data_IF_647971175264
#
_entry.id   IF_647971175264
#
_cell.length_a   1.000
_cell.length_b   1.000
_cell.length_c   1.000
_cell.angle_alpha   90.00
_cell.angle_beta   90.00
_cell.angle_gamma   90.00
#
_symmetry.space_group_name_H-M   'P 1'
#
loop_
_entity.id
_entity.type
_entity.pdbx_description
1 polymer ?
#
# COMPACT_ATOMS: atom_id res chain seq x y z
N UNK A 1 62.25 42.03 15.96
CA UNK A 1 61.91 42.55 14.33
C UNK A 1 61.48 40.79 13.62
N UNK A 2 60.44 41.16 12.65
CA UNK A 2 59.67 39.71 12.20
C UNK A 2 59.11 39.00 13.26
N UNK A 3 58.82 37.69 13.23
CA UNK A 3 58.96 36.88 11.99
C UNK A 3 58.39 35.22 11.97
N UNK A 4 57.08 35.59 11.87
CA UNK A 4 56.10 34.16 11.29
C UNK A 4 55.77 33.30 12.68
N UNK A 5 55.38 33.38 13.54
CA UNK A 5 54.76 32.05 13.96
C UNK A 5 53.69 31.49 12.59
N UNK A 6 53.84 30.20 12.28
CA UNK A 6 52.83 29.60 11.23
C UNK A 6 52.01 28.91 11.68
N UNK A 7 50.87 28.62 11.31
CA UNK A 7 50.15 28.03 12.15
C UNK A 7 49.76 26.82 11.59
N UNK A 8 49.54 25.91 12.30
CA UNK A 8 49.33 24.54 11.75
C UNK A 8 47.64 24.06 12.55
N UNK A 9 46.56 24.48 11.66
CA UNK A 9 45.93 24.15 12.04
C UNK A 9 45.20 22.68 11.61
N UNK A 10 44.42 22.80 12.75
CA UNK A 10 44.11 20.80 12.87
C UNK A 10 43.35 20.16 11.58
N UNK A 11 44.14 19.69 10.69
CA UNK A 11 43.37 18.42 9.81
C UNK A 11 42.65 17.11 10.32
N UNK A 12 41.68 17.25 11.42
CA UNK A 12 40.93 16.48 11.78
C UNK A 12 39.97 15.87 10.83
N UNK A 13 40.60 15.55 10.04
CA UNK A 13 40.22 14.35 9.03
C UNK A 13 38.58 13.78 9.40
N UNK A 14 37.55 14.04 9.55
CA UNK A 14 36.29 13.71 9.33
C UNK A 14 35.97 12.19 9.14
N UNK A 15 36.35 11.06 9.67
CA UNK A 15 35.75 10.00 9.57
C UNK A 15 34.43 9.61 10.22
N UNK A 16 33.33 10.41 9.19
CA UNK A 16 32.31 10.42 9.19
C UNK A 16 31.89 8.54 9.11
N UNK A 17 31.58 7.51 10.06
CA UNK A 17 31.18 6.21 9.64
C UNK A 17 30.20 6.30 8.31
N UNK A 18 30.65 6.00 7.00
CA UNK A 18 29.41 5.61 6.08
C UNK A 18 28.40 4.35 7.04
N UNK A 19 27.65 5.04 7.54
CA UNK A 19 26.33 3.63 8.29
C UNK A 19 26.10 3.57 6.77
N UNK A 20 26.88 2.34 5.99
CA UNK A 20 26.46 1.22 4.71
C UNK A 20 25.24 0.17 5.34
N UNK A 21 23.94 0.85 5.42
CA UNK A 21 22.81 -0.34 5.48
C UNK A 21 22.90 -1.42 4.55
N UNK A 22 23.73 -2.40 5.14
CA UNK A 22 23.84 -3.76 4.77
C UNK A 22 21.82 -4.24 3.85
N UNK A 23 21.56 -4.63 2.66
CA UNK A 23 20.92 -4.86 1.97
C UNK A 23 19.97 -6.15 3.02
N UNK A 24 18.74 -5.02 3.28
CA UNK A 24 17.58 -5.95 3.90
C UNK A 24 17.13 -7.20 3.38
N UNK A 25 17.89 -8.38 3.44
CA UNK A 25 17.27 -9.84 2.74
C UNK A 25 16.23 -9.92 3.37
N UNK A 26 15.69 -10.23 1.90
CA UNK A 26 13.97 -10.04 1.58
C UNK A 26 14.05 -11.65 0.53
N UNK A 27 13.85 -12.75 1.84
CA UNK A 27 13.82 -14.19 0.95
C UNK A 27 13.01 -14.37 -0.36
N UNK A 28 13.40 -14.77 -1.37
CA UNK A 28 11.78 -15.02 -2.48
C UNK A 28 11.00 -15.97 -1.93
N UNK A 29 9.38 -15.76 -2.24
CA UNK A 29 8.39 -16.30 -1.38
C UNK A 29 7.69 -16.89 -2.40
N UNK A 30 7.46 -18.49 -2.72
CA UNK A 30 6.02 -18.70 -3.33
C UNK A 30 4.62 -18.32 -3.16
N UNK A 31 3.98 -17.71 -4.61
CA UNK A 31 2.08 -17.56 -4.13
C UNK A 31 1.39 -18.25 -5.35
N UNK A 32 0.84 -19.25 -4.52
CA UNK A 32 -0.53 -19.83 -5.45
C UNK A 32 -1.97 -19.04 -5.56
N UNK A 33 -2.19 -18.14 -4.21
CA UNK A 33 -3.17 -17.97 -4.23
C UNK A 33 -3.78 -17.06 -4.42
N UNK A 34 -4.83 -16.77 -5.27
CA UNK A 34 -5.01 -15.76 -6.49
C UNK A 34 -5.07 -14.19 -5.33
N UNK A 35 -5.35 -14.09 -4.61
CA UNK A 35 -5.16 -12.88 -3.75
C UNK A 35 -3.83 -13.12 -2.57
N UNK A 36 -2.79 -12.65 -2.93
CA UNK A 36 -1.50 -12.74 -2.48
C UNK A 36 -1.66 -12.13 -0.95
N UNK A 37 -1.52 -13.47 0.18
CA UNK A 37 -1.39 -12.34 1.61
C UNK A 37 -0.94 -13.06 2.85
N UNK A 38 0.15 -13.67 2.25
CA UNK A 38 0.84 -14.61 3.35
C UNK A 38 2.04 -13.38 4.01
N UNK A 39 2.41 -13.62 5.02
CA UNK A 39 2.96 -12.92 5.80
C UNK A 39 4.50 -13.05 5.36
N UNK A 40 5.01 -11.58 5.10
CA UNK A 40 6.43 -11.60 4.63
C UNK A 40 6.32 -10.85 3.37
N UNK A 41 5.21 -11.30 2.50
CA UNK A 41 5.22 -10.94 1.04
C UNK A 41 5.35 -9.21 1.08
N UNK A 42 5.91 -8.71 -0.09
CA UNK A 42 6.55 -7.43 -0.30
C UNK A 42 6.30 -6.94 -1.19
N UNK A 43 5.54 -5.89 -1.86
CA UNK A 43 5.85 -5.26 -2.78
C UNK A 43 6.98 -3.88 -3.18
N UNK A 44 6.98 -3.51 -4.03
CA UNK A 44 7.81 -2.08 -4.21
C UNK A 44 7.37 -1.41 -5.34
N UNK A 45 7.34 0.48 -4.88
CA UNK A 45 6.48 0.28 -6.13
C UNK A 45 7.44 1.97 -6.46
N UNK A 46 6.70 2.72 -7.45
CA UNK A 46 7.41 3.99 -7.58
C UNK A 46 6.27 4.60 -8.79
N UNK A 47 6.40 6.14 -8.00
CA UNK A 47 5.02 6.99 -9.57
C UNK A 47 5.76 6.88 -10.82
N UNK A 48 4.46 6.67 -11.36
CA UNK A 48 4.61 6.66 -12.73
C UNK A 48 5.94 7.45 -13.52
N UNK A 49 6.70 7.18 -14.05
CA UNK A 49 7.91 7.82 -15.01
C UNK A 49 9.15 8.60 -13.93
N UNK A 50 9.26 7.88 -12.53
CA UNK A 50 10.20 8.47 -11.84
C UNK A 50 11.17 7.36 -12.04
N UNK A 51 12.77 7.98 -12.33
CA UNK A 51 13.70 6.49 -12.05
C UNK A 51 13.57 5.61 -11.24
N UNK A 52 14.14 4.62 -11.58
CA UNK A 52 14.50 3.10 -11.06
C UNK A 52 15.20 3.36 -9.57
N UNK A 53 16.52 4.27 -9.58
CA UNK A 53 17.13 4.38 -8.73
C UNK A 53 16.41 5.40 -7.39
N UNK A 54 15.18 6.05 -7.51
CA UNK A 54 14.57 6.42 -6.18
C UNK A 54 13.98 5.62 -5.21
N UNK A 55 13.75 5.80 -3.89
CA UNK A 55 13.53 5.15 -2.71
C UNK A 55 11.85 4.87 -3.01
N UNK A 56 11.68 3.16 -3.17
CA UNK A 56 10.22 3.10 -3.51
C UNK A 56 9.14 2.88 -2.64
N UNK A 57 8.07 3.37 -2.88
CA UNK A 57 7.06 2.82 -1.51
C UNK A 57 6.98 1.53 -1.48
N UNK A 58 6.71 0.78 -0.14
CA UNK A 58 6.89 -0.62 -0.13
C UNK A 58 5.07 -0.85 0.24
N UNK A 59 4.85 -2.26 0.15
CA UNK A 59 3.22 -2.50 0.85
C UNK A 59 3.92 -4.30 1.37
N UNK A 60 3.83 -4.34 2.61
CA UNK A 60 3.95 -5.93 3.27
C UNK A 60 3.18 -6.31 3.82
N UNK A 61 3.05 -7.40 4.02
CA UNK A 61 1.92 -8.49 4.81
C UNK A 61 2.94 -8.32 5.75
N UNK A 62 2.18 -8.15 7.06
CA UNK A 62 2.84 -8.14 8.30
C UNK A 62 2.26 -9.21 9.22
N UNK A 63 1.09 -9.80 8.66
CA UNK A 63 0.44 -11.14 9.44
C UNK A 63 -0.70 -10.75 10.11
N UNK A 64 -1.23 -11.61 10.57
CA UNK A 64 -2.41 -11.85 11.23
C UNK A 64 -2.75 -10.31 12.38
N UNK A 65 -3.53 -10.31 12.47
CA UNK A 65 -4.09 -9.42 13.77
C UNK A 65 -5.84 -9.79 14.09
N UNK A 66 -5.94 -8.83 14.74
CA UNK A 66 -7.79 -8.58 15.32
C UNK A 66 -7.87 -6.78 15.23
N UNK A 67 -9.04 -6.55 14.55
CA UNK A 67 -9.50 -4.74 13.95
C UNK A 67 -11.03 -4.99 14.11
N UNK A 68 -11.90 -4.32 15.29
CA UNK A 68 -12.82 -4.04 15.86
C UNK A 68 -13.23 -5.25 15.91
N UNK A 69 -12.70 -6.50 16.61
CA UNK A 69 -12.93 -7.69 17.43
C UNK A 69 -12.82 -8.81 15.93
N UNK A 70 -12.47 -8.53 14.90
CA UNK A 70 -12.27 -9.43 13.60
C UNK A 70 -11.26 -9.51 13.58
N UNK A 71 -10.92 -10.98 12.99
CA UNK A 71 -9.45 -11.42 12.73
C UNK A 71 -9.30 -11.26 10.77
N UNK A 72 -8.32 -10.40 10.82
CA UNK A 72 -7.85 -9.90 9.61
C UNK A 72 -6.10 -9.79 9.95
N UNK A 73 -5.49 -9.70 8.18
CA UNK A 73 -4.58 -9.24 7.50
C UNK A 73 -4.11 -7.68 7.64
N UNK A 74 -3.34 -7.72 8.68
CA UNK A 74 -2.27 -6.31 8.44
C UNK A 74 -1.29 -6.31 7.08
N UNK A 75 -1.54 -5.29 6.33
CA UNK A 75 -0.70 -4.80 4.84
C UNK A 75 -0.26 -3.20 5.34
N UNK A 76 0.61 -3.32 6.07
CA UNK A 76 1.39 -2.03 6.11
C UNK A 76 2.07 -1.24 4.51
N UNK A 77 1.34 -0.40 4.16
CA UNK A 77 2.08 0.48 3.14
C UNK A 77 3.39 1.85 3.86
N UNK A 78 4.77 2.13 3.23
CA UNK A 78 5.52 2.37 4.10
C UNK A 78 6.29 2.90 2.85
N UNK A 79 6.97 4.22 3.12
CA UNK A 79 8.15 4.98 2.26
C UNK A 79 7.95 6.07 2.07
N UNK A 80 8.96 7.02 1.48
CA UNK A 80 8.83 8.13 1.31
C UNK A 80 7.90 9.63 1.88
N UNK A 81 8.05 9.10 3.86
CA UNK A 81 6.85 9.61 4.66
C UNK A 81 5.80 9.08 4.63
N UNK A 82 5.19 8.45 3.72
CA UNK A 82 4.42 7.19 4.09
C UNK A 82 4.35 6.06 5.17
N UNK A 83 3.16 5.90 5.96
CA UNK A 83 2.89 4.81 6.94
C UNK A 83 1.81 4.41 6.89
N UNK A 84 1.24 3.73 6.70
CA UNK A 84 -0.50 3.04 6.90
C UNK A 84 -0.42 1.87 7.08
N UNK A 85 -1.37 1.00 8.38
CA UNK A 85 -1.46 -0.40 7.99
C UNK A 85 -3.15 -0.26 7.73
N UNK A 86 -3.42 -1.37 6.40
CA UNK A 86 -4.68 -1.53 5.96
C UNK A 86 -4.81 -2.83 6.66
N UNK A 87 -6.16 -2.94 7.16
CA UNK A 87 -6.54 -4.33 7.81
C UNK A 87 -7.50 -4.96 6.92
N UNK A 88 -6.94 -6.05 6.32
CA UNK A 88 -7.94 -6.53 5.17
C UNK A 88 -8.54 -8.68 5.66
N UNK A 89 -9.43 -8.89 5.50
CA UNK A 89 -10.16 -10.14 5.50
C UNK A 89 -9.51 -10.44 3.82
N UNK A 90 -9.26 -11.49 3.53
CA UNK A 90 -8.68 -12.53 2.39
C UNK A 90 -9.47 -13.64 2.47
N UNK A 91 -9.92 -14.45 1.83
CA UNK A 91 -10.46 -15.45 1.68
C UNK A 91 -11.36 -15.38 0.20
N UNK A 92 -11.99 -17.37 0.33
CA UNK A 92 -13.17 -17.24 -0.93
C UNK A 92 -14.09 -16.35 -1.05
N UNK A 93 -14.04 -15.32 -0.41
CA UNK A 93 -14.87 -14.11 -0.83
C UNK A 93 -14.64 -12.85 -1.13
N UNK A 94 -12.81 -13.06 -1.93
CA UNK A 94 -11.99 -11.88 -2.32
C UNK A 94 -11.54 -10.78 -0.84
N UNK A 95 -11.13 -9.95 -1.05
CA UNK A 95 -10.97 -9.35 -0.38
C UNK A 95 -11.54 -7.92 0.33
N UNK A 96 -11.45 -8.18 1.79
CA UNK A 96 -12.28 -6.65 2.36
C UNK A 96 -11.64 -5.87 2.73
N UNK A 97 -11.47 -4.69 3.01
CA UNK A 97 -11.18 -3.52 3.52
C UNK A 97 -12.03 -3.37 5.00
N UNK A 98 -11.57 -4.13 6.36
CA UNK A 98 -11.95 -2.68 7.74
C UNK A 98 -11.53 -1.62 8.36
N UNK A 99 -10.89 -1.33 7.82
CA UNK A 99 -10.32 -0.29 7.76
C UNK A 99 -8.56 0.20 7.98
N UNK A 100 -8.17 1.32 8.16
CA UNK A 100 -6.62 1.64 7.82
C UNK A 100 -6.64 2.50 9.47
N UNK A 101 -5.28 2.62 9.71
CA UNK A 101 -4.36 3.49 10.09
C UNK A 101 -3.56 3.93 10.11
N UNK A 102 -3.25 5.26 9.99
CA UNK A 102 -1.62 5.88 10.01
C UNK A 102 -1.68 6.31 10.97
N UNK A 103 0.24 7.38 11.28
CA UNK A 103 0.44 7.70 12.91
C UNK A 103 -1.00 8.63 13.71
N UNK A 104 -1.88 9.68 12.65
CA UNK A 104 -2.43 10.34 13.29
C UNK A 104 -4.20 10.35 13.26
N UNK A 105 -4.45 8.72 12.52
CA UNK A 105 -5.96 8.82 12.41
C UNK A 105 -6.06 6.85 12.32
N UNK A 106 -7.20 6.40 12.96
CA UNK A 106 -7.50 5.12 12.81
C UNK A 106 -8.91 5.49 11.74
N UNK A 107 -9.60 4.66 10.73
CA UNK A 107 -10.74 4.97 9.94
C UNK A 107 -11.15 3.20 9.84
N UNK A 108 -12.60 3.26 10.19
CA UNK A 108 -13.31 1.87 10.50
C UNK A 108 -14.43 2.29 9.05
N UNK A 109 -14.39 1.08 8.96
CA UNK A 109 -15.60 0.70 7.02
C UNK A 109 -16.85 -0.08 8.10
N UNK A 110 -18.36 0.26 8.21
CA UNK A 110 -18.65 -0.95 8.65
C UNK A 110 -20.34 -0.57 7.60
N UNK A 111 -20.39 -1.75 6.92
CA UNK A 111 -19.74 -2.89 6.83
C UNK A 111 -18.31 -2.86 5.98
N UNK A 112 -17.71 -4.18 6.36
CA UNK A 112 -15.94 -3.74 5.47
C UNK A 112 -15.99 -3.34 3.59
N UNK A 113 -15.58 -2.65 3.26
CA UNK A 113 -15.44 -2.50 1.71
C UNK A 113 -15.10 -3.89 1.03
N UNK A 114 -15.85 -4.70 -0.08
CA UNK A 114 -15.15 -5.20 -1.29
C UNK A 114 -13.94 -4.62 -1.95
N UNK A 115 -13.21 -4.88 -1.56
CA UNK A 115 -12.04 -4.50 -2.95
C UNK A 115 -11.79 -5.19 -3.48
N UNK A 116 -11.82 -6.80 -4.10
CA UNK A 116 -11.76 -7.49 -4.80
C UNK A 116 -12.83 -8.32 -4.32
N UNK A 117 -13.40 -8.91 -5.60
CA UNK A 117 -14.68 -9.82 -5.36
C UNK A 117 -13.67 -11.22 -5.47
N UNK A 118 -14.99 -12.47 -5.27
CA UNK A 118 -14.20 -13.83 -5.36
C UNK A 118 -13.38 -14.31 -6.85
N UNK A 119 -12.70 -14.90 -6.95
CA UNK A 119 -11.75 -15.56 -8.12
C UNK A 119 -12.85 -15.57 -9.36
N UNK A 120 -13.99 -16.10 -9.17
CA UNK A 120 -14.57 -16.88 -9.85
C UNK A 120 -15.69 -15.67 -10.78
N UNK A 121 -15.62 -14.24 -10.23
CA UNK A 121 -16.41 -13.19 -10.31
C UNK A 121 -15.32 -12.04 -10.78
N UNK A 122 -14.20 -12.31 -10.84
CA UNK A 122 -13.01 -11.13 -11.75
C UNK A 122 -12.90 -11.62 -12.98
N UNK A 123 -14.04 -10.89 -13.74
CA UNK A 123 -14.02 -10.92 -15.14
C UNK A 123 -14.32 -9.43 -15.61
N UNK A 124 -14.09 -9.56 -16.99
CA UNK A 124 -14.59 -7.84 -18.10
C UNK A 124 -15.64 -7.57 -17.57
N UNK A 125 -16.18 -6.51 -17.52
CA UNK A 125 -17.64 -5.83 -17.12
C UNK A 125 -18.25 -6.68 -15.77
N UNK A 126 -17.73 -7.24 -15.00
CA UNK A 126 -18.47 -7.42 -13.69
C UNK A 126 -18.40 -6.05 -13.08
N UNK A 127 -19.08 -5.73 -12.21
CA UNK A 127 -19.41 -4.32 -11.33
C UNK A 127 -20.00 -5.20 -9.78
N UNK A 128 -19.14 -4.04 -8.86
CA UNK A 128 -19.53 -4.35 -7.87
C UNK A 128 -19.78 -3.18 -6.91
N UNK A 129 -20.17 -3.09 -5.50
CA UNK A 129 -20.60 -1.28 -4.97
C UNK A 129 -21.49 -2.10 -3.68
N UNK A 130 -21.49 -0.56 -3.17
CA UNK A 130 -22.33 -0.54 -1.93
C UNK A 130 -22.00 0.49 -1.06
N UNK A 131 -22.63 0.63 0.14
CA UNK A 131 -22.40 2.02 0.82
C UNK A 131 -21.46 1.05 2.44
N UNK A 132 -21.04 2.09 3.10
CA UNK A 132 -20.27 1.85 4.31
C UNK A 132 -20.57 3.22 4.94
N UNK A 133 -20.97 2.51 6.34
CA UNK A 133 -20.12 4.55 7.52
C UNK A 133 -19.01 4.30 7.39
N UNK A 134 -18.58 5.10 7.01
CA UNK A 134 -17.12 5.34 7.99
C UNK A 134 -17.47 6.10 9.24
N UNK A 135 -15.95 6.20 10.30
CA UNK A 135 -15.32 6.30 11.34
C UNK A 135 -14.60 6.74 11.27
N UNK A 136 -14.06 8.05 11.36
CA UNK A 136 -12.56 8.84 11.75
C UNK A 136 -12.55 8.90 12.99
N UNK A 137 -11.16 8.36 13.63
CA UNK A 137 -10.72 8.82 15.02
C UNK A 137 -9.63 9.15 14.94
N UNK A 138 -9.49 10.28 15.58
CA UNK A 138 -7.91 10.69 15.71
C UNK A 138 -7.07 10.14 16.58
N UNK A 139 -5.78 9.86 16.41
CA UNK A 139 -5.15 8.87 17.79
C UNK A 139 -3.92 10.17 18.12
N UNK A 140 -4.14 10.66 19.37
CA UNK A 140 -3.41 11.63 19.91
C UNK A 140 -2.67 10.92 21.40
N UNK A 141 -1.50 11.74 21.66
CA UNK A 141 -0.91 11.05 23.12
C UNK A 141 -1.83 11.12 24.36
N UNK A 142 -3.00 11.81 24.19
CA UNK A 142 -4.00 12.41 25.53
C UNK A 142 -5.15 11.23 24.86
N UNK A 143 -4.79 10.12 23.84
CA UNK A 143 -5.88 9.11 23.80
C UNK A 143 -6.67 9.48 22.65
N UNK A 144 -7.61 8.49 22.06
CA UNK A 144 -8.91 8.25 21.10
C UNK A 144 -9.99 9.43 20.85
N UNK A 145 -9.58 10.30 20.00
CA UNK A 145 -11.13 11.38 20.14
C UNK A 145 -11.58 11.28 18.50
N UNK A 146 -12.54 11.29 18.39
CA UNK A 146 -13.56 11.35 16.96
C UNK A 146 -13.20 12.04 16.17
N UNK A 147 -12.84 12.47 14.94
CA UNK A 147 -12.07 13.10 13.60
C UNK A 147 -13.77 13.56 12.72
N UNK A 148 -14.55 12.88 12.37
CA UNK A 148 -15.34 12.28 11.66
C UNK A 148 -16.13 11.03 11.30
N UNK A 149 -17.64 11.27 10.86
CA UNK A 149 -18.59 9.93 10.56
C UNK A 149 -18.85 10.55 9.50
N UNK A 150 -19.43 9.20 8.49
CA UNK A 150 -20.28 9.92 7.57
C UNK A 150 -20.85 8.70 6.65
N UNK A 151 -21.69 8.40 5.52
CA UNK A 151 -21.53 7.74 4.12
C UNK A 151 -20.46 7.99 2.92
N UNK A 152 -20.24 6.47 3.01
CA UNK A 152 -18.92 6.22 1.78
C UNK A 152 -19.86 5.28 0.66
N UNK A 153 -20.89 5.71 -0.31
CA UNK A 153 -20.68 4.89 -1.49
C UNK A 153 -19.64 4.25 -2.38
N UNK A 154 -19.74 3.67 -3.07
CA UNK A 154 -19.21 2.88 -3.77
C UNK A 154 -19.07 2.06 -4.67
N UNK A 155 -18.59 2.05 -6.29
CA UNK A 155 -19.27 1.37 -7.44
C UNK A 155 -17.73 1.15 -7.92
N UNK A 156 -16.90 -0.16 -7.84
CA UNK A 156 -16.42 -0.79 -8.76
C UNK A 156 -16.68 -1.47 -10.06
N UNK A 157 -15.90 -1.61 -11.10
CA UNK A 157 -16.01 -1.98 -12.78
C UNK A 157 -14.50 -2.69 -12.82
N UNK A 158 -14.74 -3.78 -13.84
CA UNK A 158 -13.53 -4.36 -14.70
C UNK A 158 -13.78 -4.23 -15.91
N UNK A 159 -13.10 -2.70 -16.16
CA UNK A 159 -13.34 -2.18 -17.30
C UNK A 159 -12.44 -2.96 -18.64
N UNK A 160 -11.32 -3.68 -18.38
CA UNK A 160 -10.54 -4.59 -19.85
C UNK A 160 -9.51 -5.28 -18.99
N UNK A 161 -9.13 -6.42 -19.64
CA UNK A 161 -8.26 -7.13 -19.49
C UNK A 161 -6.60 -7.17 -20.27
N UNK A 162 -5.92 -6.82 -19.67
CA UNK A 162 -4.75 -6.15 -21.24
C UNK A 162 -3.31 -6.88 -20.31
N UNK A 163 -2.43 -7.26 -21.45
CA UNK A 163 -1.01 -7.39 -20.79
C UNK A 163 -0.36 -6.14 -20.80
N UNK A 164 0.44 -6.01 -20.13
CA UNK A 164 0.97 -4.70 -19.02
C UNK A 164 2.93 -5.14 -19.00
N UNK A 165 3.80 -4.44 -19.23
CA UNK A 165 5.15 -4.34 -19.26
C UNK A 165 5.20 -3.20 -18.07
N UNK A 166 5.84 -3.54 -17.05
CA UNK A 166 6.21 -2.43 -15.96
C UNK A 166 7.77 -3.39 -15.60
N UNK A 167 8.07 -1.98 -14.49
CA UNK A 167 9.49 -2.75 -14.13
C UNK A 167 9.93 -4.29 -13.93
N UNK A 168 8.91 -4.27 -12.64
CA UNK A 168 8.70 -5.57 -12.37
C UNK A 168 8.52 -7.02 -12.95
N UNK A 169 7.97 -7.05 -14.23
CA UNK A 169 7.81 -7.52 -15.33
C UNK A 169 6.84 -7.87 -16.43
N UNK A 170 6.25 -8.46 -17.21
CA UNK A 170 5.07 -8.70 -17.96
C UNK A 170 3.72 -9.61 -17.05
N UNK A 171 2.77 -8.59 -17.13
CA UNK A 171 1.48 -8.95 -16.56
C UNK A 171 0.15 -9.12 -17.32
N UNK A 172 -0.60 -9.92 -17.16
CA UNK A 172 -2.07 -9.64 -17.41
C UNK A 172 -2.73 -8.91 -16.29
N UNK A 173 -3.38 -7.85 -16.75
CA UNK A 173 -4.05 -7.37 -15.51
C UNK A 173 -5.46 -7.05 -15.88
N UNK A 174 -6.27 -6.56 -15.24
CA UNK A 174 -7.88 -6.48 -14.82
C UNK A 174 -7.43 -4.89 -14.60
N UNK A 175 -8.14 -4.04 -15.53
CA UNK A 175 -8.22 -2.62 -14.93
C UNK A 175 -9.41 -2.50 -14.45
N UNK A 176 -9.61 -1.88 -13.57
CA UNK A 176 -10.72 -1.83 -12.16
C UNK A 176 -10.81 -0.57 -11.72
N UNK A 177 -11.94 0.49 -12.57
CA UNK A 177 -12.15 1.50 -12.32
C UNK A 177 -12.49 1.78 -10.40
N UNK A 178 -12.41 2.22 -9.97
CA UNK A 178 -12.88 2.44 -8.63
C UNK A 178 -13.32 3.94 -8.21
N UNK A 179 -14.98 3.96 -8.48
CA UNK A 179 -15.75 5.49 -7.83
C UNK A 179 -16.14 5.23 -6.39
N UNK A 180 -16.12 5.93 -5.62
CA UNK A 180 -16.48 6.78 -4.29
C UNK A 180 -16.75 7.67 -4.44
N UNK A 181 -18.25 7.63 -3.32
CA UNK A 181 -18.78 8.80 -3.08
C UNK A 181 -19.11 9.31 -1.30
N UNK A 182 -19.28 10.22 -1.51
CA UNK A 182 -19.63 10.94 0.01
C UNK A 182 -20.18 12.54 -0.38
N UNK A 183 -20.29 13.02 1.27
CA UNK A 183 -21.02 14.63 1.33
C UNK A 183 -20.17 15.37 0.62
N UNK A 184 -18.73 15.07 0.71
CA UNK A 184 -17.87 16.11 -0.21
C UNK A 184 -17.63 16.12 -1.45
N UNK A 185 -18.18 15.04 -2.26
CA UNK A 185 -18.33 14.76 -3.66
C UNK A 185 -17.92 12.80 -3.70
N UNK A 186 -17.38 13.44 -5.40
CA UNK A 186 -17.16 12.28 -5.86
C UNK A 186 -15.67 11.69 -6.60
N UNK A 187 -14.81 10.84 -5.82
CA UNK A 187 -13.45 10.64 -6.31
C UNK A 187 -13.62 9.25 -7.21
N UNK A 188 -12.66 9.42 -8.38
CA UNK A 188 -12.72 7.90 -9.13
C UNK A 188 -11.34 8.08 -9.01
N UNK A 189 -10.82 6.81 -9.04
CA UNK A 189 -9.58 6.03 -9.18
C UNK A 189 -9.77 4.40 -10.51
N UNK A 190 -8.32 4.48 -10.51
CA UNK A 190 -8.02 3.40 -10.99
C UNK A 190 -6.99 2.21 -10.47
N UNK A 191 -7.38 1.25 -10.41
CA UNK A 191 -6.30 -0.27 -10.08
C UNK A 191 -5.68 -0.97 -11.28
N UNK A 192 -4.71 -1.60 -11.70
CA UNK A 192 -4.30 -2.85 -12.53
C UNK A 192 -4.04 -3.98 -11.67
N UNK A 193 -5.43 -4.87 -11.69
CA UNK A 193 -4.60 -5.95 -10.82
C UNK A 193 -4.69 -6.51 -11.67
N UNK A 194 -3.19 -8.00 -11.14
CA UNK A 194 -2.80 -9.41 -11.69
C UNK A 194 -3.28 -10.45 -10.80
N UNK A 195 -3.82 -11.44 -11.29
CA UNK A 195 -3.67 -12.63 -9.93
C UNK A 195 -2.77 -12.80 -9.95
N UNK A 196 -2.64 -13.46 -8.50
CA UNK A 196 -1.48 -14.05 -7.74
C UNK A 196 -0.01 -13.06 -7.51
N UNK A 197 -0.25 -12.17 -8.16
CA UNK A 197 0.42 -10.73 -8.41
C UNK A 197 0.41 -9.54 -7.26
N UNK A 198 -1.35 -9.57 -7.41
CA UNK A 198 -1.85 -7.82 -6.69
C UNK A 198 -1.91 -6.85 -7.71
N UNK A 199 -1.88 -5.45 -6.84
CA UNK A 199 -1.75 -4.45 -7.95
C UNK A 199 -0.34 -4.27 -8.50
N UNK A 200 -0.65 -4.15 -9.57
CA UNK A 200 0.79 -3.73 -10.53
C UNK A 200 0.40 -2.32 -10.77
N UNK A 201 -0.49 -1.82 -11.20
CA UNK A 201 -0.22 -0.79 -10.38
C UNK A 201 -1.62 0.28 -9.23
N UNK A 202 -1.16 0.66 -8.24
CA UNK A 202 -2.08 1.34 -7.08
C UNK A 202 -2.82 2.63 -7.87
N UNK A 203 -3.78 2.52 -6.52
CA UNK A 203 -4.59 3.85 -6.67
C UNK A 203 -3.94 5.62 -6.67
N UNK A 204 -2.83 5.03 -6.46
CA UNK A 204 -2.26 6.42 -6.17
C UNK A 204 -1.12 6.45 -7.47
N UNK A 205 -1.28 5.60 -8.89
CA UNK A 205 -0.95 5.69 -9.64
C UNK A 205 1.03 5.60 -9.69
N UNK A 206 1.24 4.62 -9.20
CA UNK A 206 2.18 3.99 -8.86
C UNK A 206 2.40 2.57 -9.53
N UNK A 207 3.58 2.47 -10.22
CA UNK A 207 3.39 0.91 -10.79
C UNK A 207 4.92 0.19 -10.15
N UNK A 208 3.88 -1.26 -9.68
CA UNK A 208 5.41 -2.41 -9.46
C UNK A 208 6.35 -1.95 -10.07
N UNK A 209 7.65 -1.67 -9.09
CA UNK A 209 8.71 -1.84 -9.97
C UNK A 209 9.78 -3.18 -9.65
N UNK A 210 9.09 -4.15 -8.09
CA UNK A 210 9.79 -5.25 -7.50
C UNK A 210 9.26 -6.14 -6.48
N UNK A 211 9.49 -7.18 -6.64
CA UNK A 211 8.03 -8.34 -5.61
C UNK A 211 8.93 -9.44 -5.29
N UNK A 212 8.98 -9.51 -3.65
CA UNK A 212 9.93 -10.54 -2.98
C UNK A 212 9.24 -12.08 -3.24
N UNK A 213 8.53 -12.22 -4.35
CA UNK A 213 7.67 -13.82 -4.74
C UNK A 213 7.40 -13.85 -6.08
N UNK A 214 6.91 -14.98 -6.19
CA UNK A 214 6.66 -15.51 -7.54
C UNK A 214 5.03 -15.96 -8.07
#
# INVERSE_FOLDING_TARGET
MKRYLMALALLVAACAPQVTQAPEVRPELRVEAFYPAATGLEWSYLPEGEPLSNPPYRVRVEGPAVFQGEEVLRFRSFGRGENRVYYRGVGPFGVRLFGFEDPSARVVFAPPIPEYPPEGLLAVGYRWGGESEVRATLLTPQGERPLASGRLAYTFEVLEGKEVRVPAGVFRVFRIQQRYRDEKGEALYEVWFAPKVGEVRTREGRLLVDRNFR
#
